data_IF_747163828242
#
_entry.id   IF_747163828242
#
_cell.length_a   1.000
_cell.length_b   1.000
_cell.length_c   1.000
_cell.angle_alpha   90.00
_cell.angle_beta   90.00
_cell.angle_gamma   90.00
#
_symmetry.space_group_name_H-M   'P 1'
#
loop_
_entity.id
_entity.type
_entity.pdbx_description
1 polymer ?
#
# COMPACT_ATOMS: atom_id res chain seq x y z
N UNK A 1 -41.51 33.10 10.63
CA UNK A 1 -40.39 32.57 11.63
C UNK A 1 -40.43 31.49 11.02
N UNK A 2 -41.82 30.48 10.54
CA UNK A 2 -41.98 29.28 10.30
C UNK A 2 -42.00 28.98 8.58
N UNK A 3 -41.90 30.14 8.15
CA UNK A 3 -42.23 30.01 6.78
C UNK A 3 -39.77 30.07 6.46
N UNK A 4 -40.12 31.27 7.08
CA UNK A 4 -38.28 31.06 7.23
C UNK A 4 -37.42 30.20 7.73
N UNK A 5 -38.32 29.29 8.63
CA UNK A 5 -37.00 27.81 9.10
C UNK A 5 -37.35 26.89 7.93
N UNK A 6 -38.52 26.67 7.30
CA UNK A 6 -38.61 25.83 6.14
C UNK A 6 -37.88 25.98 4.92
N UNK A 7 -37.80 27.71 4.37
CA UNK A 7 -36.63 27.80 3.34
C UNK A 7 -35.72 27.44 4.06
N UNK A 8 -34.67 27.22 5.16
CA UNK A 8 -33.64 27.25 5.44
C UNK A 8 -33.21 25.63 5.56
N UNK A 9 -34.41 25.06 6.06
CA UNK A 9 -34.45 23.65 6.49
C UNK A 9 -34.05 23.02 4.26
N UNK A 10 -35.15 23.17 3.67
CA UNK A 10 -35.11 22.81 2.36
C UNK A 10 -34.00 23.41 1.85
N UNK A 11 -33.21 24.67 1.74
CA UNK A 11 -32.14 25.20 1.30
C UNK A 11 -30.91 24.30 1.89
N UNK A 12 -30.81 23.56 3.21
CA UNK A 12 -29.81 22.78 3.80
C UNK A 12 -30.16 21.21 3.24
N UNK A 13 -31.42 20.95 2.99
CA UNK A 13 -31.42 19.69 2.26
C UNK A 13 -31.25 19.86 0.84
N UNK A 14 -31.14 20.81 -0.03
CA UNK A 14 -30.94 20.99 -1.67
C UNK A 14 -29.21 21.24 -1.13
N UNK A 15 -28.70 21.68 -0.66
CA UNK A 15 -27.33 21.88 -0.29
C UNK A 15 -26.25 20.33 0.15
N UNK A 16 -27.11 19.46 0.68
CA UNK A 16 -27.12 18.27 1.16
C UNK A 16 -26.98 17.40 0.10
N UNK A 17 -27.87 17.62 -0.93
CA UNK A 17 -28.11 16.89 -1.99
C UNK A 17 -27.43 17.39 -3.16
N UNK A 18 -27.12 18.45 -3.70
CA UNK A 18 -26.00 19.32 -4.10
C UNK A 18 -24.84 18.11 -3.95
N UNK A 19 -24.23 18.32 -2.64
CA UNK A 19 -22.97 17.78 -1.89
C UNK A 19 -23.04 16.23 -2.16
N UNK A 20 -23.83 15.62 -2.22
CA UNK A 20 -24.01 14.16 -2.51
C UNK A 20 -24.32 13.68 -3.67
N UNK A 21 -24.36 14.71 -4.85
CA UNK A 21 -24.69 14.34 -6.22
C UNK A 21 -23.41 15.68 -6.52
N UNK A 22 -22.78 15.75 -6.57
CA UNK A 22 -21.88 16.39 -6.75
C UNK A 22 -20.65 15.31 -7.50
N UNK A 23 -20.84 15.87 -8.84
CA UNK A 23 -20.25 14.48 -9.70
C UNK A 23 -18.64 14.23 -9.08
N UNK A 24 -18.05 12.92 -8.98
CA UNK A 24 -16.63 12.60 -8.71
C UNK A 24 -15.55 13.44 -9.53
N UNK A 25 -14.95 14.36 -9.07
CA UNK A 25 -14.19 15.34 -10.29
C UNK A 25 -12.74 14.22 -10.49
N UNK A 26 -13.04 12.91 -9.47
CA UNK A 26 -11.76 11.87 -10.02
C UNK A 26 -12.35 10.95 -11.33
N UNK A 27 -13.68 11.06 -11.32
CA UNK A 27 -13.72 10.15 -12.35
C UNK A 27 -13.41 10.14 -13.87
N UNK A 28 -12.82 11.55 -14.41
CA UNK A 28 -11.63 11.62 -15.54
C UNK A 28 -10.73 10.95 -15.28
N UNK A 29 -10.19 10.13 -14.12
CA UNK A 29 -9.14 9.30 -14.08
C UNK A 29 -9.68 7.68 -14.19
N UNK A 30 -10.62 7.60 -14.31
CA UNK A 30 -11.42 5.88 -14.37
C UNK A 30 -10.57 5.32 -15.71
N UNK A 31 -9.73 6.47 -16.68
CA UNK A 31 -9.08 5.47 -18.28
C UNK A 31 -8.05 6.11 -18.22
N UNK A 32 -6.94 5.60 -18.74
CA UNK A 32 -6.94 4.55 -19.42
C UNK A 32 -7.00 3.90 -18.09
N UNK A 33 -7.72 2.15 -18.35
CA UNK A 33 -7.68 0.68 -17.49
C UNK A 33 -5.78 0.53 -17.03
N UNK A 34 -5.19 0.83 -17.72
CA UNK A 34 -3.44 0.24 -17.60
C UNK A 34 -3.03 -1.16 -18.22
N UNK A 35 -1.84 -1.66 -18.16
CA UNK A 35 -1.55 -2.82 -18.66
C UNK A 35 -2.42 -3.95 -17.89
N UNK A 36 -3.05 -5.00 -18.75
CA UNK A 36 -3.62 -6.24 -17.96
C UNK A 36 -2.90 -7.74 -18.04
N UNK A 37 -2.89 -8.30 -17.59
CA UNK A 37 -2.29 -9.17 -17.07
C UNK A 37 -3.46 -10.36 -16.78
N UNK A 38 -3.46 -11.20 -17.68
CA UNK A 38 -4.22 -12.87 -17.67
C UNK A 38 -3.20 -13.81 -17.97
N UNK A 39 -3.63 -14.63 -17.58
CA UNK A 39 -3.04 -16.44 -17.66
C UNK A 39 -3.44 -16.83 -19.26
N UNK A 40 -2.04 -17.20 -19.44
CA UNK A 40 -1.67 -17.00 -21.32
C UNK A 40 -2.89 -18.32 -22.15
N UNK A 41 -3.32 -19.24 -21.06
CA UNK A 41 -3.89 -20.30 -22.07
C UNK A 41 -5.03 -21.13 -20.97
N UNK A 42 -5.87 -21.94 -21.20
CA UNK A 42 -7.05 -22.91 -20.55
C UNK A 42 -5.77 -23.38 -19.22
N UNK A 43 -4.46 -23.93 -19.49
CA UNK A 43 -4.22 -24.79 -18.36
C UNK A 43 -3.57 -23.44 -17.25
N UNK A 44 -3.37 -22.66 -17.60
CA UNK A 44 -2.82 -21.52 -16.88
C UNK A 44 -3.84 -21.27 -16.03
N UNK A 45 -5.17 -20.65 -16.69
CA UNK A 45 -6.24 -20.66 -15.89
C UNK A 45 -6.76 -21.28 -15.36
N UNK A 46 -6.92 -22.83 -15.50
CA UNK A 46 -7.39 -23.95 -14.60
C UNK A 46 -6.16 -24.18 -13.16
N UNK A 47 -4.30 -23.85 -13.30
CA UNK A 47 -3.93 -23.68 -12.48
C UNK A 47 -3.65 -22.28 -11.09
N UNK A 48 -3.84 -21.28 -12.27
CA UNK A 48 -4.66 -20.02 -11.27
C UNK A 48 -5.59 -20.04 -10.44
N UNK A 49 -6.96 -20.37 -10.95
CA UNK A 49 -7.81 -20.77 -9.97
C UNK A 49 -7.76 -21.56 -9.27
N UNK A 50 -6.96 -22.58 -9.35
CA UNK A 50 -6.88 -23.84 -8.23
C UNK A 50 -5.94 -23.16 -7.03
N UNK A 51 -4.88 -22.31 -7.24
CA UNK A 51 -4.45 -21.88 -6.39
C UNK A 51 -4.44 -20.18 -5.69
N UNK A 52 -5.45 -19.81 -6.24
CA UNK A 52 -6.10 -18.71 -5.73
C UNK A 52 -7.31 -19.13 -5.26
N UNK A 53 -8.24 -19.90 -5.23
CA UNK A 53 -9.43 -21.12 -4.40
C UNK A 53 -8.41 -21.95 -3.32
N UNK A 54 -6.88 -22.23 -3.53
CA UNK A 54 -6.16 -22.87 -1.97
C UNK A 54 -6.39 -21.54 -1.34
N UNK A 55 -5.76 -20.61 -1.43
CA UNK A 55 -5.06 -18.94 -1.08
C UNK A 55 -6.28 -18.41 -0.54
N UNK A 56 -7.70 -18.72 -0.99
CA UNK A 56 -8.55 -17.97 -0.33
C UNK A 56 -9.67 -18.77 0.71
N UNK A 57 -9.20 -19.92 0.38
CA UNK A 57 -9.48 -21.31 1.86
C UNK A 57 -8.79 -21.05 3.05
N UNK A 58 -7.39 -20.90 2.74
CA UNK A 58 -6.60 -20.52 3.60
C UNK A 58 -6.58 -19.10 4.50
N UNK A 59 -6.59 -18.00 3.70
CA UNK A 59 -7.00 -16.87 4.23
C UNK A 59 -8.82 -16.87 4.88
N UNK A 60 -9.82 -17.43 4.63
CA UNK A 60 -11.12 -17.46 4.93
C UNK A 60 -10.27 -18.21 6.28
N UNK A 61 -9.56 -19.16 6.58
CA UNK A 61 -9.69 -20.03 7.91
C UNK A 61 -8.66 -19.19 8.79
N UNK A 62 -8.26 -18.84 8.95
CA UNK A 62 -7.29 -17.41 9.27
C UNK A 62 -7.83 -16.34 9.64
N UNK A 63 -8.91 -15.63 9.08
CA UNK A 63 -9.57 -14.61 9.03
C UNK A 63 -11.34 -15.46 9.69
N UNK A 64 -11.80 -16.07 10.09
CA UNK A 64 -13.01 -16.68 10.40
C UNK A 64 -12.98 -16.62 11.99
N UNK A 65 -11.76 -16.77 12.35
CA UNK A 65 -12.18 -16.48 13.85
C UNK A 65 -12.23 -15.31 14.12
N UNK A 66 -11.26 -14.42 13.48
CA UNK A 66 -11.05 -13.12 13.85
C UNK A 66 -12.68 -12.20 13.76
N UNK A 67 -13.72 -12.20 12.98
CA UNK A 67 -14.81 -11.47 12.76
C UNK A 67 -15.56 -11.77 14.32
N UNK A 68 -15.30 -12.80 14.88
CA UNK A 68 -16.55 -13.20 16.60
C UNK A 68 -15.57 -12.42 17.54
N UNK A 69 -14.71 -11.88 17.63
CA UNK A 69 -13.89 -11.50 18.79
C UNK A 69 -14.22 -9.46 18.82
N UNK A 70 -14.42 -9.60 20.17
CA UNK A 70 -14.00 -8.07 20.35
C UNK A 70 -13.06 -7.54 19.54
N UNK A 71 -13.19 -6.12 19.34
CA UNK A 71 -12.42 -5.32 18.59
C UNK A 71 -10.68 -4.84 18.96
N UNK A 72 -10.79 -4.64 20.24
CA UNK A 72 -9.22 -4.69 21.10
C UNK A 72 -8.26 -6.12 20.95
N UNK A 73 -8.88 -7.19 20.74
CA UNK A 73 -8.81 -8.69 20.78
C UNK A 73 -8.20 -9.26 19.48
N UNK A 74 -9.35 -8.86 18.30
CA UNK A 74 -9.57 -9.05 16.84
C UNK A 74 -7.75 -8.10 16.51
N UNK A 75 -7.98 -6.83 16.53
CA UNK A 75 -6.25 -6.23 16.16
C UNK A 75 -5.40 -7.10 16.78
N UNK A 76 -4.85 -7.56 17.89
CA UNK A 76 -3.94 -7.94 18.21
C UNK A 76 -3.65 -9.53 17.74
N UNK A 77 -4.74 -10.17 17.34
CA UNK A 77 -5.04 -11.57 17.29
C UNK A 77 -4.68 -11.05 15.30
N UNK A 78 -5.27 -10.24 14.80
CA UNK A 78 -5.08 -9.73 12.78
C UNK A 78 -3.06 -9.97 13.43
N UNK A 79 -2.70 -9.37 13.99
CA UNK A 79 -1.34 -8.60 13.94
C UNK A 79 -0.02 -9.99 14.40
N UNK A 80 -0.78 -11.23 15.40
CA UNK A 80 0.15 -12.40 14.86
C UNK A 80 -0.74 -13.23 13.70
N UNK A 81 -1.44 -13.20 13.38
CA UNK A 81 -2.23 -13.74 12.24
C UNK A 81 -1.06 -13.27 10.93
N UNK A 82 -1.10 -12.13 10.93
CA UNK A 82 -0.49 -11.50 9.66
C UNK A 82 1.02 -12.40 9.54
N UNK A 83 1.84 -12.14 10.97
CA UNK A 83 2.97 -12.30 11.40
C UNK A 83 3.51 -13.77 11.16
N UNK A 84 2.21 -14.53 11.49
CA UNK A 84 2.58 -16.28 11.66
C UNK A 84 2.38 -16.62 9.88
N UNK A 85 1.39 -16.07 8.64
CA UNK A 85 0.81 -16.47 7.93
C UNK A 85 2.26 -16.71 7.12
N UNK A 86 3.35 -16.18 7.18
CA UNK A 86 4.23 -16.37 6.07
C UNK A 86 5.62 -16.81 6.68
N UNK A 87 6.01 -16.89 8.04
CA UNK A 87 6.85 -17.77 8.75
C UNK A 87 7.30 -18.88 8.16
N UNK A 88 6.37 -19.85 7.58
CA UNK A 88 7.16 -21.19 7.82
C UNK A 88 7.87 -21.08 6.25
N UNK A 89 8.33 -19.81 5.62
CA UNK A 89 8.88 -20.03 4.33
C UNK A 89 10.67 -19.69 4.61
N UNK A 90 11.10 -20.79 4.11
CA UNK A 90 12.78 -20.72 4.16
C UNK A 90 13.26 -19.25 3.56
N UNK A 91 14.54 -18.05 3.94
CA UNK A 91 14.58 -17.23 3.38
C UNK A 91 15.99 -17.50 3.28
N UNK A 92 16.70 -16.69 2.24
CA UNK A 92 18.20 -16.92 1.56
C UNK A 92 18.76 -16.06 2.26
N UNK A 93 17.90 -14.74 2.72
CA UNK A 93 18.73 -13.33 2.92
C UNK A 93 19.69 -13.44 4.49
N UNK A 94 20.28 -12.52 4.44
CA UNK A 94 20.89 -12.03 6.02
C UNK A 94 19.52 -11.66 6.71
N UNK A 95 18.99 -11.03 8.26
CA UNK A 95 18.35 -10.54 8.73
C UNK A 95 19.18 -9.81 9.72
N UNK A 96 19.18 -8.58 9.43
CA UNK A 96 20.31 -7.78 10.92
C UNK A 96 19.01 -6.55 11.39
N UNK A 97 18.77 -6.92 12.45
CA UNK A 97 17.72 -5.92 13.41
C UNK A 97 18.83 -4.85 13.63
N UNK A 98 18.05 -3.79 12.84
CA UNK A 98 18.28 -1.97 13.37
C UNK A 98 17.64 -1.19 14.00
N UNK A 99 17.80 -0.04 14.44
CA UNK A 99 16.53 0.74 14.85
C UNK A 99 17.13 2.05 14.26
N UNK A 100 16.12 2.93 13.46
CA UNK A 100 16.00 3.87 12.31
C UNK A 100 15.78 5.14 13.12
N UNK A 101 16.76 5.84 14.11
CA UNK A 101 16.06 6.46 14.67
C UNK A 101 14.97 6.25 15.85
N UNK A 102 15.13 5.54 16.49
CA UNK A 102 13.71 5.26 17.14
C UNK A 102 12.34 4.39 16.74
N UNK A 103 12.41 4.01 15.17
CA UNK A 103 11.98 3.22 14.55
C UNK A 103 12.46 1.61 14.31
N UNK A 104 12.37 0.77 14.85
CA UNK A 104 12.61 -0.63 14.86
C UNK A 104 12.36 -0.66 13.44
N UNK A 105 13.34 -1.66 13.03
CA UNK A 105 13.49 -2.39 11.61
C UNK A 105 14.52 -3.22 11.10
N UNK A 106 14.28 -3.97 10.14
CA UNK A 106 15.36 -4.69 9.48
C UNK A 106 16.21 -4.84 8.48
N UNK A 107 17.24 -5.17 8.02
CA UNK A 107 17.63 -5.19 7.03
C UNK A 107 17.84 -6.60 6.45
N UNK A 108 17.25 -6.67 5.29
CA UNK A 108 16.99 -8.16 4.62
C UNK A 108 18.12 -8.22 3.21
N UNK A 109 19.18 -8.95 3.37
CA UNK A 109 20.07 -9.00 2.50
C UNK A 109 20.26 -10.69 1.80
N UNK A 110 19.58 -10.17 0.59
CA UNK A 110 19.93 -11.70 0.08
C UNK A 110 21.61 -12.46 -0.33
N UNK A 111 21.96 -13.22 -0.90
CA UNK A 111 23.51 -13.66 -0.93
C UNK A 111 23.95 -12.72 -2.22
N UNK A 112 24.53 -12.05 -2.07
CA UNK A 112 25.43 -11.28 -3.22
C UNK A 112 24.83 -9.92 -3.79
N UNK A 113 23.38 -9.43 -2.58
CA UNK A 113 23.32 -8.03 -2.89
C UNK A 113 24.36 -6.98 -2.37
N UNK A 114 24.12 -5.67 -3.01
CA UNK A 114 25.05 -4.38 -3.22
C UNK A 114 24.28 -4.22 -1.94
N UNK A 115 25.01 -3.54 -0.55
CA UNK A 115 24.85 -2.81 0.20
C UNK A 115 24.91 -1.34 -0.33
N UNK A 116 25.38 -0.74 -0.81
CA UNK A 116 25.53 0.67 -1.70
C UNK A 116 24.15 0.49 -2.82
N UNK A 117 23.23 -0.45 -2.88
CA UNK A 117 22.34 0.03 -3.20
C UNK A 117 20.94 -0.24 -2.12
N UNK A 118 20.13 0.41 -1.87
CA UNK A 118 19.33 0.86 -0.72
C UNK A 118 17.74 0.89 -1.52
N UNK A 119 16.99 -0.24 -0.23
CA UNK A 119 15.66 -0.09 -0.99
C UNK A 119 14.74 0.07 0.64
N UNK A 120 13.54 0.92 0.70
CA UNK A 120 13.06 1.02 1.72
C UNK A 120 11.71 0.27 1.85
N UNK A 121 11.12 -0.76 2.10
CA UNK A 121 10.18 -1.27 2.47
C UNK A 121 8.65 -1.18 3.59
N UNK A 122 7.87 -0.75 2.81
CA UNK A 122 7.16 -0.35 4.03
C UNK A 122 5.44 -1.57 4.26
N UNK A 123 5.15 -2.03 5.12
CA UNK A 123 4.47 -3.25 5.13
C UNK A 123 2.80 -2.72 4.99
N UNK A 124 2.33 -3.46 4.65
CA UNK A 124 0.34 -3.37 4.91
C UNK A 124 -0.06 -3.57 6.04
N UNK A 125 -1.50 -3.56 5.73
CA UNK A 125 -2.37 -4.02 7.15
C UNK A 125 -2.88 -2.73 7.67
N UNK A 126 -3.56 -2.07 6.48
CA UNK A 126 -4.42 -1.33 6.95
C UNK A 126 -4.04 -0.72 8.36
N UNK A 127 -3.46 0.01 8.09
CA UNK A 127 -2.36 1.04 9.66
C UNK A 127 -2.44 0.63 10.98
N UNK A 128 -2.67 -0.71 11.05
CA UNK A 128 -3.17 -1.49 12.57
C UNK A 128 -2.47 -2.90 12.45
N UNK A 129 -2.32 -3.23 11.93
CA UNK A 129 -1.52 -4.69 11.31
C UNK A 129 -0.41 -4.84 10.65
N UNK A 130 0.74 -6.16 11.22
CA UNK A 130 1.74 -6.01 9.85
C UNK A 130 2.90 -5.62 10.97
N UNK A 131 4.07 -6.56 10.46
CA UNK A 131 5.15 -6.12 10.81
C UNK A 131 6.31 -6.56 9.78
N UNK A 132 7.80 -5.78 10.05
CA UNK A 132 8.87 -6.68 9.36
C UNK A 132 8.68 -8.17 8.78
N UNK A 133 8.56 -9.14 10.14
CA UNK A 133 8.66 -10.25 10.11
C UNK A 133 7.51 -10.66 9.33
N UNK A 134 6.46 -10.61 9.05
CA UNK A 134 5.19 -11.21 8.10
C UNK A 134 5.84 -10.79 6.71
N UNK A 135 6.64 -10.07 6.19
CA UNK A 135 7.03 -9.43 4.98
C UNK A 135 8.15 -10.36 4.34
N UNK A 136 9.20 -11.13 5.15
CA UNK A 136 10.69 -11.48 5.35
C UNK A 136 10.42 -12.45 3.75
N UNK A 137 9.53 -13.16 3.73
CA UNK A 137 9.33 -13.66 2.01
C UNK A 137 9.73 -12.52 0.75
N UNK A 138 8.60 -11.54 0.53
CA UNK A 138 8.56 -10.41 -0.28
C UNK A 138 10.30 -10.05 -0.12
N UNK A 139 10.24 -9.72 1.21
CA UNK A 139 11.68 -8.25 1.06
C UNK A 139 12.66 -9.62 0.89
N UNK A 140 12.99 -10.64 0.79
CA UNK A 140 13.72 -11.24 0.96
C UNK A 140 14.49 -11.50 -1.03
N UNK A 141 12.89 -11.68 -2.04
CA UNK A 141 12.55 -12.00 -3.36
C UNK A 141 13.27 -10.58 -3.53
N UNK A 142 12.53 -9.32 -2.87
CA UNK A 142 13.10 -8.24 -3.62
C UNK A 142 14.43 -7.55 -3.56
N UNK A 143 15.02 -7.97 -2.09
CA UNK A 143 16.67 -8.03 -2.09
C UNK A 143 17.12 -8.77 -3.39
N UNK A 144 17.37 -9.56 -3.69
CA UNK A 144 17.78 -10.46 -4.62
C UNK A 144 17.47 -10.42 -5.75
N UNK A 145 16.31 -9.51 -6.54
CA UNK A 145 15.67 -9.24 -7.68
C UNK A 145 16.65 -7.47 -8.05
N UNK A 146 16.13 -6.67 -6.79
CA UNK A 146 16.34 -5.18 -7.22
C UNK A 146 18.04 -4.95 -6.61
N UNK A 147 18.95 -6.54 -6.22
CA UNK A 147 20.48 -6.77 -5.82
C UNK A 147 20.47 -5.30 -4.66
N UNK A 148 19.73 -5.52 -3.92
CA UNK A 148 19.93 -4.13 -3.22
C UNK A 148 19.52 -4.71 -1.76
N UNK A 149 19.95 -3.82 -0.62
CA UNK A 149 19.67 -3.92 0.53
C UNK A 149 18.58 -3.62 0.80
N UNK A 150 17.53 -4.84 1.76
CA UNK A 150 16.06 -4.01 1.91
C UNK A 150 16.23 -3.88 3.46
N UNK A 151 15.72 -2.59 3.28
CA UNK A 151 15.53 -2.12 5.06
C UNK A 151 13.62 -1.89 5.31
N UNK A 152 13.24 -3.29 5.83
CA UNK A 152 11.97 -3.39 6.09
C UNK A 152 11.52 -2.54 7.84
N UNK A 153 10.47 -1.24 7.56
CA UNK A 153 10.31 -1.07 9.10
C UNK A 153 9.15 -0.77 9.88
N UNK A 154 9.06 -1.20 11.18
CA UNK A 154 8.30 -1.12 11.65
C UNK A 154 7.65 -0.42 12.60
N UNK A 155 6.88 0.53 11.64
CA UNK A 155 6.52 1.74 11.82
C UNK A 155 4.77 1.92 13.19
N UNK A 156 5.02 2.56 13.97
CA UNK A 156 3.97 2.71 15.20
C UNK A 156 2.41 2.34 14.12
N UNK A 157 2.01 1.99 15.20
CA UNK A 157 0.78 1.54 14.42
C UNK A 157 -0.88 1.75 15.12
N UNK A 158 -1.81 2.33 14.47
CA UNK A 158 -3.14 2.67 14.40
C UNK A 158 -3.76 0.92 15.73
N UNK A 159 -4.41 1.30 16.91
CA UNK A 159 -4.97 2.73 16.80
C UNK A 159 -4.39 3.10 18.32
N UNK A 160 -2.81 2.77 18.63
CA UNK A 160 -2.27 3.14 19.74
C UNK A 160 -1.35 4.15 19.44
N UNK A 161 -1.04 4.64 17.96
CA UNK A 161 -0.45 5.91 17.82
C UNK A 161 -1.81 5.86 16.74
N UNK A 162 -1.55 8.01 16.68
CA UNK A 162 -2.10 8.44 14.72
C UNK A 162 -1.25 8.10 13.92
N UNK A 163 -2.36 8.02 12.68
CA UNK A 163 -2.05 7.98 11.72
C UNK A 163 -0.95 9.16 10.93
N UNK A 164 -0.53 9.91 11.56
CA UNK A 164 0.43 11.18 11.49
C UNK A 164 2.13 9.70 11.77
N UNK A 165 1.76 9.54 12.90
CA UNK A 165 2.57 8.63 13.84
C UNK A 165 3.80 7.65 12.46
N UNK A 166 2.35 7.02 11.97
CA UNK A 166 2.89 6.20 10.72
C UNK A 166 3.85 6.65 9.69
N UNK A 167 3.21 7.95 9.40
CA UNK A 167 4.21 9.13 8.32
C UNK A 167 5.20 9.28 8.72
N UNK A 168 5.44 9.60 10.03
CA UNK A 168 6.33 10.55 10.40
C UNK A 168 8.03 8.94 10.86
N UNK A 169 7.13 8.63 10.96
CA UNK A 169 8.32 6.96 11.14
C UNK A 169 8.67 6.37 9.54
N UNK A 170 8.11 6.43 8.96
CA UNK A 170 8.09 6.26 7.14
C UNK A 170 9.53 7.24 6.50
N UNK A 171 9.11 8.99 7.29
CA UNK A 171 9.91 9.94 6.85
C UNK A 171 11.35 9.78 7.80
N UNK A 172 11.36 9.30 8.72
CA UNK A 172 12.35 9.39 9.80
C UNK A 172 13.49 8.18 9.02
N UNK A 173 12.91 7.04 9.11
CA UNK A 173 13.48 5.64 8.56
C UNK A 173 13.99 5.89 7.18
N UNK A 174 13.56 6.53 6.45
CA UNK A 174 14.05 7.20 4.94
C UNK A 174 15.12 7.99 4.87
N UNK A 175 14.97 9.21 5.96
CA UNK A 175 16.36 9.94 6.12
C UNK A 175 17.74 9.67 6.72
N UNK A 176 17.07 8.68 7.75
CA UNK A 176 18.08 7.57 8.59
C UNK A 176 18.96 6.76 7.39
N UNK A 177 17.87 5.90 6.19
CA UNK A 177 18.34 4.90 5.50
C UNK A 177 19.47 5.78 4.39
N UNK A 178 19.32 6.59 4.07
CA UNK A 178 20.13 7.67 3.19
C UNK A 178 21.40 7.89 3.71
N UNK A 179 21.45 8.17 5.08
CA UNK A 179 22.94 8.05 5.61
C UNK A 179 23.48 6.76 5.92
N UNK A 180 22.59 5.33 6.24
CA UNK A 180 23.43 4.55 6.86
C UNK A 180 22.82 2.91 6.16
N UNK A 181 23.60 2.80 5.87
CA UNK A 181 24.09 1.19 5.67
C UNK A 181 23.70 0.13 6.34
N UNK A 182 23.54 -1.47 5.92
CA UNK A 182 23.70 -2.18 6.97
C UNK A 182 24.71 -2.64 7.54
N UNK A 183 25.81 -2.18 7.82
CA UNK A 183 26.63 -2.07 8.22
C UNK A 183 26.79 -1.05 9.75
N UNK A 184 25.64 -0.50 9.81
CA UNK A 184 25.01 0.61 10.76
C UNK A 184 25.65 2.19 10.96
N UNK A 185 25.79 2.91 12.20
CA UNK A 185 26.36 3.97 11.94
C UNK A 185 28.03 4.40 12.39
N UNK A 186 28.24 2.85 12.63
CA UNK A 186 29.79 3.53 12.80
C UNK A 186 31.24 2.84 11.78
N UNK A 187 30.45 2.74 10.71
CA UNK A 187 31.37 2.58 10.02
C UNK A 187 32.34 3.54 8.75
N UNK A 188 33.47 3.49 9.07
CA UNK A 188 34.22 4.43 9.16
C UNK A 188 34.27 5.55 8.26
N UNK A 189 33.11 4.94 6.91
CA UNK A 189 32.99 5.71 5.76
C UNK A 189 31.60 5.83 5.58
N UNK A 190 30.76 7.06 5.85
CA UNK A 190 29.48 7.35 5.47
C UNK A 190 29.31 7.17 3.89
N UNK A 191 29.09 6.04 3.50
CA UNK A 191 28.58 5.77 2.35
C UNK A 191 27.54 6.01 1.57
N UNK A 192 27.04 6.92 0.36
CA UNK A 192 25.81 7.45 0.15
C UNK A 192 25.57 6.58 -0.53
N UNK A 193 23.98 5.79 -0.40
CA UNK A 193 23.68 4.69 -1.69
C UNK A 193 23.74 5.14 -2.90
N UNK A 194 24.75 4.28 -4.09
CA UNK A 194 24.37 4.65 -5.05
C UNK A 194 22.94 4.39 -6.20
N UNK A 195 21.89 3.87 -5.36
CA UNK A 195 20.62 3.49 -5.46
C UNK A 195 19.93 3.65 -4.56
N UNK A 196 18.20 4.07 -4.80
CA UNK A 196 17.52 4.23 -3.61
C UNK A 196 16.05 3.78 -4.50
N UNK A 197 15.40 2.81 -3.47
CA UNK A 197 14.40 2.57 -3.89
C UNK A 197 13.32 2.27 -2.52
N UNK A 198 11.99 2.43 -3.19
CA UNK A 198 10.72 2.78 -2.13
C UNK A 198 9.82 1.73 -2.04
N UNK A 199 9.17 0.68 -1.71
CA UNK A 199 8.00 0.10 -1.69
C UNK A 199 7.27 -0.21 -0.89
N UNK A 200 5.69 -0.28 -0.49
CA UNK A 200 5.12 -0.73 -0.13
C UNK A 200 3.67 -1.51 -0.39
N UNK A 201 3.09 -1.96 0.71
CA UNK A 201 1.98 -2.42 -0.44
C UNK A 201 0.39 -2.05 0.70
N UNK A 202 -0.41 -2.12 0.03
CA UNK A 202 -1.86 -1.49 0.73
C UNK A 202 -1.72 -0.07 1.27
N UNK A 203 -1.77 -0.31 2.87
CA UNK A 203 -1.80 0.68 3.82
C UNK A 203 -0.50 1.30 3.37
N UNK A 204 1.02 0.56 3.48
CA UNK A 204 2.24 0.73 3.15
C UNK A 204 1.92 1.29 1.44
N UNK A 205 1.83 0.68 0.89
CA UNK A 205 1.67 2.00 -0.24
C UNK A 205 1.01 3.16 -0.50
N UNK A 206 0.09 3.87 0.46
CA UNK A 206 -0.17 4.43 0.64
C UNK A 206 0.93 5.53 1.43
N UNK A 207 1.84 5.30 2.26
CA UNK A 207 2.31 5.62 3.30
C UNK A 207 4.16 5.50 2.15
N UNK A 208 4.31 4.97 1.38
CA UNK A 208 4.83 5.39 -0.08
C UNK A 208 4.70 6.04 -0.97
N UNK A 209 3.76 6.19 -1.55
CA UNK A 209 3.20 7.74 -2.04
C UNK A 209 2.74 9.07 -1.12
N UNK A 210 2.75 8.68 -0.20
CA UNK A 210 2.57 9.72 1.30
C UNK A 210 4.18 10.22 1.41
N UNK A 211 5.06 9.14 1.23
CA UNK A 211 6.98 9.92 1.16
C UNK A 211 7.45 10.14 0.02
N UNK A 212 6.65 10.00 -1.22
CA UNK A 212 7.30 10.62 -2.30
C UNK A 212 7.22 11.78 -2.68
N UNK A 213 6.11 12.04 -2.10
CA UNK A 213 5.71 13.77 -2.66
C UNK A 213 6.15 14.44 -1.31
N UNK A 214 6.18 14.14 -0.03
CA UNK A 214 7.26 14.57 1.63
C UNK A 214 9.12 14.92 0.91
N UNK A 215 9.12 13.65 0.46
CA UNK A 215 10.36 14.02 -0.50
C UNK A 215 10.96 14.95 -1.90
N UNK A 216 10.13 14.94 -2.48
CA UNK A 216 9.82 15.72 -3.50
C UNK A 216 9.96 17.64 -2.81
N UNK A 217 8.73 17.36 -1.73
CA UNK A 217 8.54 19.22 -1.26
C UNK A 217 9.50 19.42 -0.43
N UNK A 218 10.28 18.74 0.35
CA UNK A 218 11.05 19.01 1.73
C UNK A 218 12.58 18.39 0.47
N UNK A 219 12.68 18.77 -0.47
CA UNK A 219 13.87 18.95 -1.09
C UNK A 219 14.67 17.51 -0.92
N UNK A 220 14.55 16.18 -0.19
CA UNK A 220 15.44 15.34 0.04
C UNK A 220 15.67 14.63 -1.45
N UNK A 221 16.68 13.64 -1.10
CA UNK A 221 17.18 12.79 -2.40
C UNK A 221 15.85 12.05 -2.60
N UNK A 222 15.67 12.25 -3.70
CA UNK A 222 14.31 11.06 -4.35
C UNK A 222 14.61 9.99 -4.60
N UNK A 223 13.48 9.02 -4.73
CA UNK A 223 14.06 7.32 -5.07
C UNK A 223 14.44 7.82 -6.50
N UNK A 224 14.81 6.40 -6.73
CA UNK A 224 15.53 6.47 -8.00
C UNK A 224 14.31 5.26 -8.42
N UNK A 225 13.77 4.71 -8.34
CA UNK A 225 12.01 3.99 -8.84
C UNK A 225 11.90 4.50 -7.50
N UNK A 226 9.64 3.56 -7.37
CA UNK A 226 8.76 3.49 -6.27
C UNK A 226 8.26 2.55 -6.68
N UNK A 227 7.52 1.28 -6.08
CA UNK A 227 6.30 0.62 -6.12
C UNK A 227 5.59 0.60 -5.23
N UNK A 228 4.34 0.36 -5.58
CA UNK A 228 2.77 0.55 -4.41
C UNK A 228 2.05 -0.41 -5.20
N UNK A 229 1.61 -1.46 -4.06
CA UNK A 229 1.25 -2.63 -4.58
C UNK A 229 -0.34 -2.33 -3.99
N UNK A 230 -1.75 -2.37 -5.26
CA UNK A 230 -2.62 -2.29 -4.53
C UNK A 230 -2.78 -0.82 -3.40
N UNK A 231 -2.11 0.15 -3.42
CA UNK A 231 -2.49 1.41 -2.77
C UNK A 231 -3.53 1.96 -2.45
N UNK A 232 -4.15 2.27 -1.14
CA UNK A 232 -5.09 2.68 -0.75
C UNK A 232 -4.64 4.28 -1.08
N UNK A 233 -5.30 5.19 -1.84
CA UNK A 233 -5.24 6.45 -2.43
C UNK A 233 -5.93 7.30 -2.13
N UNK A 234 -7.15 7.06 -1.87
CA UNK A 234 -8.23 7.97 -0.95
C UNK A 234 -8.79 7.93 0.28
N UNK A 235 -8.34 8.23 1.44
CA UNK A 235 -8.94 8.11 2.80
C UNK A 235 -10.32 8.01 2.51
N UNK A 236 -10.89 8.71 1.87
CA UNK A 236 -12.73 8.78 1.52
C UNK A 236 -13.32 7.97 1.46
N UNK A 237 -12.87 6.85 0.45
CA UNK A 237 -12.97 5.69 0.04
C UNK A 237 -14.32 5.72 -0.89
N UNK A 238 -13.92 6.89 -1.95
CA UNK A 238 -15.13 7.09 -2.68
C UNK A 238 -14.89 6.36 -4.22
N UNK A 239 -13.89 5.33 -4.78
CA UNK A 239 -12.97 5.02 -5.89
C UNK A 239 -14.95 3.86 -6.13
N UNK A 240 -14.90 4.09 -7.14
CA UNK A 240 -16.36 2.87 -8.09
C UNK A 240 -16.05 1.44 -7.60
N UNK A 241 -14.70 0.85 -7.39
CA UNK A 241 -14.43 -0.84 -7.35
C UNK A 241 -14.43 -0.74 -5.74
N UNK A 242 -14.81 -0.05 -4.57
CA UNK A 242 -15.10 -0.07 -2.96
C UNK A 242 -16.89 -1.05 -3.52
N UNK A 243 -17.29 -0.31 -4.36
CA UNK A 243 -18.60 -1.25 -3.88
C UNK A 243 -18.58 -1.98 -5.14
N UNK A 244 -17.94 -2.01 -6.66
CA UNK A 244 -18.05 -3.05 -7.85
C UNK A 244 -17.41 -4.08 -7.13
N UNK A 245 -16.12 -4.40 -6.44
CA UNK A 245 -15.88 -5.53 -6.24
C UNK A 245 -15.72 -6.33 -4.59
N UNK A 246 -16.76 -5.55 -4.02
CA UNK A 246 -16.77 -5.63 -2.07
C UNK A 246 -16.79 -7.10 -2.20
N UNK A 247 -17.80 -7.93 -3.20
CA UNK A 247 -17.98 -9.49 -3.29
C UNK A 247 -16.77 -10.57 -4.06
N UNK A 248 -15.73 -9.65 -4.67
CA UNK A 248 -14.99 -10.71 -5.33
C UNK A 248 -13.57 -10.26 -4.14
N UNK A 249 -13.86 -9.24 -3.61
CA UNK A 249 -12.79 -9.26 -3.03
C UNK A 249 -12.37 -9.97 -1.11
N UNK A 250 -11.76 -10.77 -1.25
CA UNK A 250 -11.74 -11.74 -0.51
C UNK A 250 -10.71 -11.10 1.02
N UNK A 251 -9.88 -10.53 0.92
CA UNK A 251 -9.21 -9.55 1.91
C UNK A 251 -9.93 -8.83 2.41
N UNK A 252 -10.34 -7.77 1.75
CA UNK A 252 -10.51 -6.62 2.60
C UNK A 252 -12.57 -6.53 2.56
N UNK A 253 -12.56 -7.37 2.36
CA UNK A 253 -14.30 -7.26 2.29
C UNK A 253 -14.92 -7.66 3.87
N UNK A 254 -14.20 -8.28 4.61
CA UNK A 254 -14.66 -8.51 5.97
C UNK A 254 -14.47 -7.18 6.67
N UNK A 255 -13.70 -5.88 5.98
CA UNK A 255 -12.98 -4.88 6.45
C UNK A 255 -14.44 -3.75 6.46
N UNK A 256 -14.16 -4.34 4.62
CA UNK A 256 -15.03 -2.59 4.19
C UNK A 256 -16.54 -3.37 4.17
N UNK A 257 -17.25 -4.27 4.38
CA UNK A 257 -18.57 -4.45 4.00
C UNK A 257 -19.60 -3.74 4.94
N UNK A 258 -18.76 -3.24 6.14
CA UNK A 258 -20.10 -2.38 7.25
C UNK A 258 -19.84 -0.23 6.31
N UNK A 259 -18.09 -0.86 6.13
CA UNK A 259 -17.95 0.63 5.65
C UNK A 259 -18.18 0.92 4.10
N UNK A 260 -18.28 0.11 3.15
CA UNK A 260 -18.80 0.36 2.03
C UNK A 260 -20.35 1.43 1.28
N UNK A 261 -21.43 1.25 2.81
CA UNK A 261 -22.73 1.29 2.74
C UNK A 261 -22.70 2.62 3.50
N UNK A 262 -21.68 3.34 4.38
CA UNK A 262 -21.78 4.44 5.27
C UNK A 262 -21.42 5.83 4.19
N UNK A 263 -22.12 6.46 4.23
CA UNK A 263 -21.82 8.01 3.32
C UNK A 263 -20.48 8.35 3.45
N UNK A 264 -19.64 9.05 2.52
CA UNK A 264 -18.35 9.19 2.70
C UNK A 264 -17.90 10.75 3.53
N UNK A 265 -19.44 11.38 4.46
CA UNK A 265 -18.97 12.78 4.88
C UNK A 265 -19.10 11.82 6.79
N UNK A 266 -19.69 10.80 6.49
CA UNK A 266 -19.48 10.31 7.98
C UNK A 266 -18.50 9.63 7.85
N UNK A 267 -17.30 8.95 7.07
CA UNK A 267 -16.49 8.72 7.17
C UNK A 267 -15.28 9.33 7.45
N UNK A 268 -15.58 10.35 6.69
CA UNK A 268 -14.40 11.50 6.77
C UNK A 268 -14.45 12.62 8.00
N UNK A 269 -15.77 12.44 8.72
CA UNK A 269 -16.19 12.54 10.57
C UNK A 269 -15.24 12.20 11.04
N UNK A 270 -15.43 10.65 11.34
CA UNK A 270 -14.86 9.46 11.78
C UNK A 270 -13.50 9.76 11.74
N UNK A 271 -12.96 9.63 10.12
CA UNK A 271 -11.50 9.85 10.41
C UNK A 271 -10.85 11.28 10.89
N UNK A 272 -11.45 12.08 11.03
CA UNK A 272 -10.75 13.50 11.32
C UNK A 272 -11.06 13.08 13.03
N UNK A 273 -12.08 12.74 13.70
CA UNK A 273 -11.89 12.44 15.10
C UNK A 273 -10.84 11.66 15.11
N UNK A 274 -10.31 10.77 14.81
CA UNK A 274 -9.85 9.58 14.67
C UNK A 274 -8.53 9.62 14.51
N UNK A 275 -8.06 10.17 13.37
CA UNK A 275 -6.90 10.43 12.70
C UNK A 275 -6.11 11.73 12.72
N UNK A 276 -6.90 12.35 13.28
CA UNK A 276 -6.63 13.89 13.60
C UNK A 276 -6.68 15.08 12.34
N UNK A 277 -6.64 14.22 10.93
CA UNK A 277 -6.35 14.75 9.90
C UNK A 277 -7.81 14.40 8.90
N UNK A 278 -7.78 15.65 7.62
CA UNK A 278 -9.13 15.54 7.02
C UNK A 278 -9.01 14.13 6.45
N UNK A 279 -9.99 13.10 6.07
CA UNK A 279 -10.10 11.89 4.74
C UNK A 279 -9.21 12.79 3.08
N UNK A 280 -9.83 14.44 3.08
CA UNK A 280 -9.17 14.81 1.96
C UNK A 280 -7.87 15.72 1.62
N UNK A 281 -7.10 15.50 3.01
CA UNK A 281 -5.76 16.09 3.28
C UNK A 281 -4.29 14.58 2.65
N UNK A 282 -3.74 15.49 1.85
CA UNK A 282 -2.71 14.50 1.17
C UNK A 282 -2.34 14.25 1.58
N UNK A 283 -1.51 14.16 3.04
CA UNK A 283 -1.18 13.49 4.10
C UNK A 283 -1.62 11.90 4.51
N UNK A 284 -2.86 11.89 4.00
CA UNK A 284 -4.00 10.17 4.00
C UNK A 284 -3.97 10.06 2.88
N UNK A 285 -4.09 11.03 1.64
CA UNK A 285 -5.02 10.69 0.68
C UNK A 285 -4.43 11.55 -0.80
N UNK A 286 -3.07 10.37 -0.80
CA UNK A 286 -2.23 10.86 -1.88
C UNK A 286 -2.57 11.55 -3.22
N UNK A 287 -3.80 10.73 -3.57
CA UNK A 287 -4.76 10.84 -5.16
C UNK A 287 -5.07 12.56 -5.02
N UNK A 288 -5.30 13.55 -3.99
CA UNK A 288 -5.39 14.51 -3.92
C UNK A 288 -4.53 15.47 -3.57
N UNK A 289 -3.26 14.87 -3.53
CA UNK A 289 -2.10 15.89 -3.75
C UNK A 289 -1.65 16.46 -5.22
N UNK A 290 -0.75 16.94 -5.09
CA UNK A 290 -0.26 17.31 -6.40
C UNK A 290 1.12 16.46 -6.77
N UNK A 291 1.34 15.85 -7.91
CA UNK A 291 1.45 14.47 -7.97
C UNK A 291 2.94 14.54 -9.23
N UNK A 292 3.14 16.08 -9.57
CA UNK A 292 3.94 16.27 -10.69
C UNK A 292 5.44 16.17 -9.87
N UNK A 293 6.23 15.76 -10.94
CA UNK A 293 7.74 15.73 -10.44
C UNK A 293 8.10 14.70 -9.02
N UNK A 294 6.70 13.21 -9.61
CA UNK A 294 7.52 12.27 -8.19
C UNK A 294 8.47 11.42 -9.24
N UNK A 295 8.96 10.35 -8.75
CA UNK A 295 9.97 9.58 -8.98
C UNK A 295 9.38 8.72 -10.10
N UNK A 296 9.89 8.13 -10.90
CA UNK A 296 9.85 7.00 -11.97
C UNK A 296 8.53 5.82 -10.78
N UNK A 297 7.25 5.82 -11.10
CA UNK A 297 6.81 4.67 -10.30
C UNK A 297 5.69 3.66 -10.91
N UNK A 298 5.61 2.45 -10.29
CA UNK A 298 4.74 1.14 -10.78
C UNK A 298 3.72 0.94 -9.64
N UNK A 299 2.79 0.46 -10.53
CA UNK A 299 1.90 0.70 -9.32
C UNK A 299 1.46 -1.09 -9.63
N UNK A 300 1.06 -1.61 -8.69
CA UNK A 300 0.20 -2.80 -9.55
C UNK A 300 -0.91 -3.14 -8.71
N UNK A 301 -2.42 -3.71 -9.39
CA UNK A 301 -3.35 -3.78 -8.74
C UNK A 301 -4.25 -5.14 -8.84
N UNK A 302 -5.69 -5.37 -8.67
CA UNK A 302 -5.89 -6.76 -9.32
C UNK A 302 -7.40 -6.07 -9.52
N UNK A 303 -7.53 -6.40 -10.28
CA UNK A 303 -9.27 -6.21 -10.84
C UNK A 303 -10.33 -6.91 -10.00
N UNK A 304 -10.43 -7.55 -9.27
CA UNK A 304 -10.79 -8.35 -8.49
C UNK A 304 -11.08 -7.77 -7.08
N UNK A 305 -9.65 -6.29 -6.58
CA UNK A 305 -10.16 -5.99 -5.33
C UNK A 305 -10.34 -4.34 -4.90
N UNK A 306 -11.29 -4.01 -4.18
CA UNK A 306 -11.62 -2.80 -3.88
C UNK A 306 -10.73 -1.35 -4.22
N UNK A 307 -9.52 -1.86 -4.01
CA UNK A 307 -8.53 -0.57 -4.56
C UNK A 307 -8.58 -0.63 -5.84
N UNK A 308 -8.86 -1.01 -6.66
CA UNK A 308 -8.50 -1.28 -8.23
C UNK A 308 -8.22 -0.28 -8.10
N UNK A 309 -9.63 0.85 -8.41
CA UNK A 309 -9.44 2.33 -8.53
C UNK A 309 -8.96 2.97 -8.07
N UNK A 310 -8.48 2.90 -6.71
CA UNK A 310 -7.50 3.84 -6.02
C UNK A 310 -6.15 4.43 -6.90
N UNK A 311 -5.68 2.89 -7.26
CA UNK A 311 -4.10 3.01 -7.81
C UNK A 311 -4.40 3.31 -9.27
N UNK A 312 -5.36 2.87 -10.61
CA UNK A 312 -5.80 3.59 -11.58
C UNK A 312 -6.27 5.19 -11.51
N UNK A 313 -6.64 5.45 -10.93
CA UNK A 313 -6.85 6.97 -10.88
C UNK A 313 -5.71 8.00 -10.18
N UNK A 314 -4.95 6.95 -9.28
CA UNK A 314 -3.62 7.86 -9.17
C UNK A 314 -2.70 7.81 -9.89
N UNK A 315 -2.41 6.41 -10.46
CA UNK A 315 -1.18 6.94 -12.06
C UNK A 315 -1.77 7.33 -12.90
N UNK A 316 -3.25 7.14 -13.05
CA UNK A 316 -3.64 8.42 -14.68
C UNK A 316 -3.76 10.13 -14.41
N UNK A 317 -3.84 10.29 -12.78
CA UNK A 317 -3.20 11.60 -12.56
C UNK A 317 -2.38 11.93 -12.42
N UNK A 318 -1.00 11.30 -12.46
CA UNK A 318 0.15 11.22 -12.16
C UNK A 318 0.66 11.59 -13.56
N UNK A 319 0.49 10.61 -14.20
CA UNK A 319 0.47 10.73 -15.95
C UNK A 319 0.21 11.94 -16.18
N UNK A 320 -1.08 12.38 -16.42
CA UNK A 320 -1.39 13.71 -16.18
C UNK A 320 -0.33 14.67 -15.86
N UNK A 321 0.11 15.14 -14.79
CA UNK A 321 0.93 15.09 -14.09
C UNK A 321 2.73 15.40 -14.57
N UNK A 322 2.57 14.75 -15.74
CA UNK A 322 3.75 14.81 -16.54
C UNK A 322 4.66 13.87 -15.56
N UNK A 323 4.45 12.71 -14.23
CA UNK A 323 5.05 11.87 -13.35
C UNK A 323 5.12 10.93 -15.11
N UNK A 324 6.42 9.66 -14.80
CA UNK A 324 6.65 9.10 -15.50
C UNK A 324 5.99 7.56 -14.10
N UNK A 325 4.64 7.27 -14.67
CA UNK A 325 4.40 5.92 -13.60
C UNK A 325 3.61 5.36 -14.68
N UNK A 326 2.99 3.73 -14.31
CA UNK A 326 2.85 2.56 -14.84
C UNK A 326 1.65 1.88 -14.07
N UNK A 327 0.54 1.82 -14.64
CA UNK A 327 -0.58 0.90 -13.72
C UNK A 327 -0.63 -0.66 -14.64
N UNK A 328 -0.38 -1.75 -13.57
CA UNK A 328 0.16 -2.95 -14.03
C UNK A 328 -1.37 -3.96 -13.38
N UNK A 329 -2.33 -4.30 -14.29
CA UNK A 329 -3.45 -4.73 -13.81
C UNK A 329 -3.47 -6.59 -13.61
N UNK A 330 -3.56 -7.30 -12.70
CA UNK A 330 -3.70 -8.77 -12.93
C UNK A 330 -5.24 -9.22 -12.71
N UNK A 331 -5.30 -9.85 -13.50
CA UNK A 331 -6.79 -10.63 -13.77
C UNK A 331 -6.74 -11.60 -12.57
N UNK A 332 -8.35 -11.97 -11.36
CA UNK A 332 -8.31 -12.68 -10.78
C UNK A 332 -7.42 -13.08 -9.59
N UNK A 333 -6.98 -12.15 -9.27
CA UNK A 333 -5.24 -12.36 -8.00
C UNK A 333 -6.21 -11.82 -6.55
N UNK A 334 -6.01 -12.26 -5.59
CA UNK A 334 -6.70 -11.19 -4.55
C UNK A 334 -5.60 -10.34 -3.93
N UNK A 335 -6.32 -9.37 -3.47
CA UNK A 335 -5.32 -8.04 -2.59
C UNK A 335 -4.08 -8.25 -2.42
N UNK A 336 -3.40 -7.51 -3.09
CA UNK A 336 -1.78 -7.70 -2.72
C UNK A 336 -1.15 -9.05 -3.20
N UNK A 337 -1.47 -9.77 -3.95
CA UNK A 337 -0.90 -11.07 -4.07
C UNK A 337 0.58 -11.07 -4.43
N UNK A 338 1.10 -10.50 -4.84
CA UNK A 338 3.04 -10.50 -4.70
C UNK A 338 3.54 -11.22 -3.18
N UNK A 339 3.00 -11.15 -2.19
CA UNK A 339 3.17 -11.15 -1.25
C UNK A 339 3.00 -12.56 -0.83
N UNK A 340 2.46 -13.44 -1.52
CA UNK A 340 2.05 -14.75 -1.61
C UNK A 340 2.92 -15.30 -2.58
N UNK A 341 4.17 -14.78 -3.19
CA UNK A 341 5.01 -15.36 -3.58
C UNK A 341 5.29 -16.63 -2.76
N UNK A 342 5.61 -18.18 -2.85
CA UNK A 342 5.79 -18.48 -4.19
C UNK A 342 4.55 -19.53 -4.50
N UNK A 343 3.42 -19.00 -3.61
CA UNK A 343 2.04 -19.70 -3.68
C UNK A 343 0.92 -19.47 -4.81
N UNK A 344 1.37 -18.51 -5.67
CA UNK A 344 0.39 -18.00 -6.79
C UNK A 344 1.72 -17.36 -7.81
N UNK A 345 1.56 -18.61 -9.06
CA UNK A 345 1.79 -18.42 -10.61
C UNK A 345 2.04 -16.61 -10.59
N UNK A 346 0.81 -16.27 -10.32
CA UNK A 346 1.01 -14.77 -11.06
C UNK A 346 1.90 -13.83 -9.89
N UNK A 347 2.00 -14.34 -8.90
CA UNK A 347 3.34 -13.16 -7.66
C UNK A 347 4.42 -13.67 -8.72
N UNK A 348 4.61 -14.95 -8.74
CA UNK A 348 6.19 -14.72 -9.81
C UNK A 348 6.28 -13.86 -11.13
N UNK A 349 4.94 -14.36 -11.77
CA UNK A 349 4.85 -13.09 -12.77
C UNK A 349 5.39 -11.40 -12.15
N UNK A 350 4.09 -11.39 -11.84
CA UNK A 350 4.49 -10.04 -10.89
C UNK A 350 5.84 -9.30 -10.84
N UNK A 351 6.28 -10.12 -9.65
CA UNK A 351 7.93 -9.91 -9.23
C UNK A 351 9.17 -9.77 -10.47
N UNK A 352 8.78 -10.45 -11.30
CA UNK A 352 9.64 -10.46 -13.11
C UNK A 352 9.27 -9.22 -13.08
N UNK A 353 7.83 -8.73 -13.51
CA UNK A 353 7.54 -7.10 -14.06
C UNK A 353 8.69 -6.06 -13.61
N UNK A 354 8.29 -6.12 -12.16
CA UNK A 354 8.94 -5.71 -10.78
C UNK A 354 10.26 -5.59 -10.77
N UNK A 355 11.00 -6.61 -11.23
CA UNK A 355 12.74 -6.91 -11.20
C UNK A 355 12.59 -6.01 -12.71
N UNK A 356 12.07 -6.02 -13.68
CA UNK A 356 12.26 -5.25 -14.96
C UNK A 356 12.09 -3.71 -14.74
N UNK A 357 11.01 -3.32 -14.23
CA UNK A 357 10.96 -1.68 -13.81
C UNK A 357 11.88 -1.47 -13.17
N UNK A 358 12.50 -2.12 -11.99
CA UNK A 358 13.83 -1.45 -11.29
C UNK A 358 15.28 -1.70 -11.89
N UNK A 359 14.92 -2.52 -12.73
CA UNK A 359 16.65 -2.52 -13.69
C UNK A 359 16.49 -1.16 -14.82
N UNK A 360 15.39 -0.66 -15.12
CA UNK A 360 15.69 0.37 -16.03
C UNK A 360 15.64 1.42 -15.63
N UNK A 361 15.43 1.82 -14.15
CA UNK A 361 15.45 3.43 -13.34
C UNK A 361 17.02 2.45 -12.23
N UNK A 362 17.53 1.98 -12.47
CA UNK A 362 18.66 1.49 -11.60
C UNK A 362 19.97 2.40 -11.94
#
# INVERSE_FOLDING_TARGET
VIILVGAILVGLVVALLAFMFTRDSLSKYDLPEGQRFSPADATAVAASAAAVKALNKRLRGASGPLEKMPWKQRILAMRETMDSFFSSSDIASQIIPVDTAGVPAEWVIAPGADSSRRFLYIHGGAFMAGSPKGYRVLTDKLSAITNSAVLAIDYRLMPENTRLACVEDCRTSYDWMLENGPQGPDADTLEFPTAVFVAGDSAGGNLTLVLLAWARDNQRRAPNAALALSPVTDSRYTSPSIRGNLNSDVILKPLAKRLAWVPGFMIGLAARFMAGHRASDPVVSPLLGDLAGLPPLLVLASDCEILRDDGRRYVNKAVEAGTDATLMLWDNVPHVWPIFYPDLPEAAEALEQVDGFFKRHS
#
